data_IF_942841655379
#
_entry.id   IF_942841655379
#
_cell.length_a   1.000
_cell.length_b   1.000
_cell.length_c   1.000
_cell.angle_alpha   90.00
_cell.angle_beta   90.00
_cell.angle_gamma   90.00
#
_symmetry.space_group_name_H-M   'P 1'
#
loop_
_entity.id
_entity.type
_entity.pdbx_description
1 polymer ?
#
# COMPACT_ATOMS: atom_id res chain seq x y z
N UNK A 1 -17.25 -14.38 -9.31
CA UNK A 1 -15.93 -14.67 -8.16
C UNK A 1 -15.49 -12.72 -7.99
N UNK A 2 -15.40 -12.51 -6.77
CA UNK A 2 -15.46 -11.35 -6.34
C UNK A 2 -13.39 -10.98 -6.33
N UNK A 3 -13.01 -10.22 -7.27
CA UNK A 3 -11.93 -10.35 -7.44
C UNK A 3 -10.94 -9.31 -5.99
N UNK A 4 -9.96 -10.45 -5.26
CA UNK A 4 -9.71 -9.53 -3.92
C UNK A 4 -9.25 -8.13 -4.28
N UNK A 5 -9.44 -7.52 -3.16
CA UNK A 5 -9.11 -6.24 -3.08
C UNK A 5 -7.06 -6.27 -2.67
N UNK A 6 -6.55 -6.32 -3.69
CA UNK A 6 -5.03 -6.02 -3.98
C UNK A 6 -4.16 -5.09 -4.40
N UNK A 7 -3.34 -4.38 -3.92
CA UNK A 7 -2.66 -3.11 -4.32
C UNK A 7 -1.32 -3.78 -4.25
N UNK A 8 -0.38 -3.27 -5.10
CA UNK A 8 0.96 -2.98 -4.95
C UNK A 8 1.49 -2.86 -3.56
N UNK A 9 2.35 -3.54 -3.41
CA UNK A 9 3.17 -3.10 -1.38
C UNK A 9 4.25 -2.42 -1.72
N UNK A 10 4.03 -0.60 -1.42
CA UNK A 10 4.32 0.38 -1.50
C UNK A 10 6.28 0.06 -0.45
N UNK A 11 5.81 -0.77 0.24
CA UNK A 11 7.14 -1.40 1.02
C UNK A 11 8.52 -2.30 0.84
N UNK A 12 7.62 -3.14 -0.53
CA UNK A 12 8.38 -3.60 -1.43
C UNK A 12 8.89 -2.86 -2.84
N UNK A 13 8.23 -2.11 -2.49
CA UNK A 13 8.93 -1.11 -4.09
C UNK A 13 10.70 -0.40 -3.57
N UNK A 14 10.45 -0.20 -2.16
CA UNK A 14 11.63 0.42 -1.39
C UNK A 14 12.67 -0.54 -1.95
N UNK A 15 12.54 -1.89 -1.30
CA UNK A 15 13.47 -3.10 -1.18
C UNK A 15 13.87 -3.39 -3.00
N UNK A 16 13.04 -3.40 -3.35
CA UNK A 16 12.87 -3.30 -5.01
C UNK A 16 14.07 -2.25 -5.68
N UNK A 17 13.73 -1.23 -5.31
CA UNK A 17 14.73 0.25 -5.47
C UNK A 17 15.84 -0.17 -5.20
N UNK A 18 16.06 -0.36 -3.92
CA UNK A 18 17.23 -0.63 -3.17
C UNK A 18 18.43 -2.01 -4.07
N UNK A 19 17.55 -3.22 -3.92
CA UNK A 19 18.34 -4.34 -5.06
C UNK A 19 18.54 -3.30 -6.56
N UNK A 20 17.74 -2.64 -7.13
CA UNK A 20 18.21 -2.53 -8.27
C UNK A 20 19.07 -1.31 -8.23
N UNK A 21 19.93 -0.46 -7.22
CA UNK A 21 20.53 0.36 -7.37
C UNK A 21 22.23 -0.47 -6.87
N UNK A 22 21.90 -1.33 -5.60
CA UNK A 22 22.72 -2.42 -5.67
C UNK A 22 23.07 -3.15 -7.06
N UNK A 23 22.16 -3.83 -7.35
CA UNK A 23 22.49 -4.57 -9.29
C UNK A 23 22.99 -3.51 -10.05
N UNK A 24 22.89 -2.37 -9.94
CA UNK A 24 23.74 -1.53 -10.69
C UNK A 24 25.38 -1.51 -10.33
N UNK A 25 25.45 -1.10 -8.75
CA UNK A 25 27.03 -1.10 -8.25
C UNK A 25 27.47 -2.52 -8.47
N UNK A 26 27.09 -3.65 -7.90
CA UNK A 26 27.78 -4.94 -8.29
C UNK A 26 27.69 -5.76 -9.39
N UNK A 27 27.10 -5.39 -10.16
CA UNK A 27 26.94 -6.31 -11.21
C UNK A 27 25.99 -7.67 -11.17
N UNK A 28 26.91 -8.76 -11.57
CA UNK A 28 26.38 -9.99 -11.23
C UNK A 28 26.51 -10.83 -9.72
N UNK A 29 27.16 -10.05 -8.95
CA UNK A 29 28.05 -10.51 -7.70
C UNK A 29 26.85 -10.63 -6.83
N UNK A 30 25.92 -11.63 -6.90
CA UNK A 30 24.81 -11.69 -5.76
C UNK A 30 25.40 -11.88 -4.31
N UNK A 31 26.02 -12.72 -4.30
CA UNK A 31 26.84 -12.43 -2.44
C UNK A 31 26.71 -10.86 -1.88
N UNK A 32 27.78 -9.72 -2.85
CA UNK A 32 27.70 -8.66 -2.08
C UNK A 32 26.07 -7.99 -2.36
N UNK A 33 25.67 -8.14 -3.27
CA UNK A 33 24.25 -8.01 -3.25
C UNK A 33 22.93 -7.53 -2.27
N UNK A 34 23.24 -9.53 -1.86
CA UNK A 34 22.39 -9.77 -0.55
C UNK A 34 22.92 -9.34 0.86
N UNK A 35 24.30 -9.07 1.22
CA UNK A 35 24.45 -8.87 1.87
C UNK A 35 24.26 -7.49 2.38
N UNK A 36 24.37 -6.36 1.33
CA UNK A 36 24.47 -5.17 1.48
C UNK A 36 22.60 -5.05 1.86
N UNK A 37 21.91 -5.66 0.70
CA UNK A 37 20.57 -5.56 0.84
C UNK A 37 20.20 -5.82 2.28
N UNK A 38 20.58 -7.10 2.99
CA UNK A 38 19.97 -7.25 4.33
C UNK A 38 20.34 -6.20 5.20
N UNK A 39 21.69 -5.54 5.17
CA UNK A 39 22.52 -4.22 6.19
C UNK A 39 21.21 -3.44 5.97
N UNK A 40 21.04 -2.88 4.33
CA UNK A 40 20.35 -1.63 4.40
C UNK A 40 18.67 -2.31 5.16
N UNK A 41 17.86 -3.48 4.48
CA UNK A 41 16.72 -3.83 5.10
C UNK A 41 16.67 -3.84 7.17
N UNK A 42 17.92 -3.76 7.51
CA UNK A 42 18.05 -4.25 9.03
C UNK A 42 17.66 -2.77 9.69
N UNK A 43 18.62 -1.42 8.97
CA UNK A 43 19.08 -0.12 9.00
C UNK A 43 17.42 0.28 8.80
N UNK A 44 16.61 0.10 7.76
CA UNK A 44 15.01 0.33 7.83
C UNK A 44 13.75 -0.15 8.23
N UNK A 45 14.11 -1.17 9.12
CA UNK A 45 13.48 -2.15 9.28
C UNK A 45 11.86 -1.56 10.07
N UNK A 46 12.03 -0.20 10.60
CA UNK A 46 10.97 0.61 11.05
C UNK A 46 10.07 0.71 9.98
N UNK A 47 10.42 1.39 8.80
CA UNK A 47 9.66 1.78 7.89
C UNK A 47 9.33 0.27 6.77
N UNK A 48 10.08 -0.70 6.69
CA UNK A 48 9.78 -2.13 6.27
C UNK A 48 8.74 -2.53 6.85
N UNK A 49 8.26 -2.63 7.87
CA UNK A 49 7.57 -3.73 8.68
C UNK A 49 6.58 -4.53 7.81
N UNK A 50 6.39 -5.93 7.90
CA UNK A 50 5.58 -6.37 7.13
C UNK A 50 6.40 -6.45 5.92
N UNK A 51 7.72 -6.84 5.36
CA UNK A 51 8.27 -7.30 4.08
C UNK A 51 9.85 -7.30 4.60
N UNK A 52 10.12 -7.42 5.65
CA UNK A 52 11.80 -7.34 6.34
C UNK A 52 12.55 -8.65 5.72
N UNK A 53 11.43 -9.88 5.53
CA UNK A 53 11.64 -11.30 5.41
C UNK A 53 11.98 -11.32 4.06
N UNK A 54 11.85 -10.17 3.22
CA UNK A 54 12.10 -10.55 1.70
C UNK A 54 13.79 -10.37 1.38
N UNK A 55 14.75 -11.21 1.99
CA UNK A 55 16.39 -10.76 2.11
C UNK A 55 17.19 -11.82 1.68
N UNK A 56 16.63 -12.41 0.88
CA UNK A 56 17.24 -12.93 -0.09
C UNK A 56 17.60 -12.74 -1.40
N UNK A 57 18.58 -12.97 -2.20
CA UNK A 57 18.76 -12.48 -3.65
C UNK A 57 19.22 -13.64 -4.44
N UNK A 58 19.00 -14.19 -5.83
CA UNK A 58 19.44 -14.64 -6.77
C UNK A 58 19.35 -14.10 -8.07
N UNK A 59 19.60 -14.89 -9.53
CA UNK A 59 19.63 -14.06 -10.51
C UNK A 59 18.56 -13.30 -10.88
N UNK A 60 17.43 -13.96 -10.73
CA UNK A 60 15.91 -13.54 -11.06
C UNK A 60 15.63 -12.16 -9.75
N UNK A 61 16.38 -12.00 -9.04
CA UNK A 61 15.76 -11.13 -8.06
C UNK A 61 15.93 -11.63 -6.67
N UNK A 62 14.86 -10.26 -5.84
CA UNK A 62 14.66 -10.94 -4.88
C UNK A 62 13.18 -11.67 -3.92
N UNK A 63 13.79 -12.62 -3.06
CA UNK A 63 12.86 -12.92 -2.39
C UNK A 63 12.70 -13.59 -1.20
N UNK A 64 11.58 -14.32 -0.27
CA UNK A 64 12.03 -14.66 0.79
C UNK A 64 12.04 -16.47 0.63
N UNK A 65 12.15 -17.31 1.69
CA UNK A 65 12.04 -18.91 1.37
C UNK A 65 10.50 -19.08 2.09
N UNK A 66 9.28 -19.54 1.55
CA UNK A 66 8.62 -20.18 1.79
C UNK A 66 7.91 -20.81 2.65
N UNK A 67 6.77 -21.80 3.15
CA UNK A 67 6.44 -23.09 3.78
C UNK A 67 5.46 -23.51 2.38
N UNK A 68 6.84 -25.18 2.50
CA UNK A 68 6.21 -26.29 1.31
C UNK A 68 5.04 -27.38 2.01
N UNK A 69 5.14 -27.27 3.23
CA UNK A 69 4.75 -28.44 3.91
C UNK A 69 3.05 -27.74 3.92
N UNK A 70 2.04 -29.01 3.71
CA UNK A 70 0.64 -28.34 3.82
C UNK A 70 0.32 -28.57 4.90
N UNK A 71 -0.45 -27.51 5.51
CA UNK A 71 -1.63 -26.18 6.65
C UNK A 71 -1.79 -27.35 7.63
N UNK A 72 -2.49 -28.42 6.62
CA UNK A 72 -3.20 -29.88 7.75
C UNK A 72 -2.69 -30.49 7.11
N UNK A 73 -3.36 -32.26 7.99
CA UNK A 73 -2.47 -33.40 7.30
C UNK A 73 -3.53 -33.70 5.98
N UNK A 74 -2.80 -34.56 4.77
CA UNK A 74 -3.52 -35.05 3.92
C UNK A 74 -3.17 -34.36 2.58
N UNK A 75 -1.53 -33.93 2.57
CA UNK A 75 -1.08 -32.98 1.60
C UNK A 75 -0.42 -33.63 0.81
N UNK A 76 -0.32 -33.46 -0.58
CA UNK A 76 0.41 -34.42 -1.76
C UNK A 76 1.40 -35.26 -0.94
N UNK A 77 1.38 -36.48 -1.94
CA UNK A 77 2.66 -37.50 -1.44
C UNK A 77 2.92 -38.18 -2.58
N UNK A 78 4.51 -37.53 -2.94
CA UNK A 78 5.30 -37.62 -4.08
C UNK A 78 6.29 -37.74 -3.65
N UNK A 79 7.38 -38.05 -4.76
CA UNK A 79 9.09 -37.88 -4.44
C UNK A 79 9.22 -36.43 -5.68
N UNK A 80 10.20 -35.99 -4.80
CA UNK A 80 11.04 -34.82 -5.07
C UNK A 80 12.55 -34.54 -5.06
N UNK A 81 13.35 -35.75 -6.14
CA UNK A 81 14.57 -35.61 -6.33
C UNK A 81 15.41 -34.38 -6.64
N UNK A 82 16.10 -34.83 -5.57
CA UNK A 82 17.51 -33.97 -5.33
C UNK A 82 18.51 -33.50 -6.11
N UNK A 83 19.01 -32.69 -7.08
CA UNK A 83 19.38 -32.30 -8.32
C UNK A 83 20.43 -32.60 -7.83
N UNK A 84 21.27 -32.45 -7.29
CA UNK A 84 22.90 -32.98 -6.95
C UNK A 84 22.92 -34.57 -6.21
N UNK A 85 22.09 -34.68 -5.50
CA UNK A 85 22.29 -36.25 -4.71
C UNK A 85 21.74 -37.24 -5.25
N UNK A 86 21.01 -36.94 -6.22
CA UNK A 86 19.66 -37.60 -7.15
C UNK A 86 19.15 -38.70 -6.10
N UNK A 87 18.72 -38.26 -4.52
CA UNK A 87 17.68 -39.21 -3.80
C UNK A 87 16.83 -38.28 -4.01
N UNK A 88 15.36 -39.17 -3.21
CA UNK A 88 14.24 -38.44 -3.19
C UNK A 88 14.46 -37.75 -1.59
N UNK A 89 14.19 -36.06 -1.63
CA UNK A 89 14.05 -35.09 -0.76
C UNK A 89 13.67 -35.42 0.36
N UNK A 90 13.63 -34.68 1.59
CA UNK A 90 12.85 -34.56 2.92
C UNK A 90 11.60 -34.27 2.54
N UNK A 91 10.18 -35.32 2.78
CA UNK A 91 9.15 -34.90 3.00
C UNK A 91 8.26 -34.28 4.26
N UNK A 92 7.89 -32.98 4.02
CA UNK A 92 7.00 -32.69 5.22
C UNK A 92 5.99 -33.99 5.60
N UNK A 93 6.05 -34.24 6.90
CA UNK A 93 4.80 -35.00 7.56
C UNK A 93 3.28 -34.84 7.06
N UNK A 94 3.19 -33.48 6.80
CA UNK A 94 1.67 -32.78 6.66
C UNK A 94 1.37 -33.27 5.11
N UNK A 95 2.49 -33.64 4.68
CA UNK A 95 2.67 -33.53 2.43
C UNK A 95 3.14 -32.31 2.23
N UNK A 96 3.30 -32.04 0.90
CA UNK A 96 3.22 -31.23 -0.28
C UNK A 96 2.28 -30.56 -0.10
N UNK A 97 2.89 -28.71 -0.13
CA UNK A 97 1.47 -28.37 0.13
C UNK A 97 0.90 -28.01 -1.64
N UNK A 98 1.73 -28.35 -2.18
CA UNK A 98 2.02 -27.87 -4.24
C UNK A 98 1.15 -29.72 -4.69
N UNK A 99 0.73 -28.88 -5.46
CA UNK A 99 0.31 -30.13 -6.27
C UNK A 99 1.56 -30.98 -7.05
N UNK A 100 1.65 -31.89 -8.06
CA UNK A 100 3.34 -32.00 -8.60
C UNK A 100 3.37 -31.33 -10.31
N UNK A 101 2.20 -31.44 -10.51
CA UNK A 101 3.15 -30.23 -11.58
C UNK A 101 3.18 -28.94 -11.79
N UNK A 102 2.22 -28.29 -10.51
CA UNK A 102 2.60 -27.10 -10.06
C UNK A 102 4.38 -27.06 -9.04
N UNK A 103 4.60 -28.19 -8.42
CA UNK A 103 6.14 -28.47 -7.82
C UNK A 103 6.82 -28.52 -8.94
N UNK A 104 6.54 -29.08 -10.60
CA UNK A 104 7.85 -29.19 -11.31
C UNK A 104 7.65 -28.52 -12.10
N UNK A 105 6.92 -27.45 -12.43
CA UNK A 105 7.12 -25.88 -12.99
C UNK A 105 7.92 -25.41 -11.79
N UNK A 106 7.40 -24.95 -10.00
CA UNK A 106 8.36 -24.10 -9.71
C UNK A 106 9.93 -24.35 -9.90
N UNK A 107 10.36 -26.00 -9.96
CA UNK A 107 11.50 -26.95 -10.06
C UNK A 107 12.42 -26.07 -11.27
N UNK A 108 11.82 -26.21 -11.96
CA UNK A 108 11.92 -25.72 -13.80
C UNK A 108 12.41 -24.36 -13.55
N UNK A 109 11.18 -23.50 -12.96
CA UNK A 109 11.82 -21.78 -13.04
C UNK A 109 12.86 -21.75 -11.92
N UNK A 110 13.44 -22.50 -11.08
CA UNK A 110 14.39 -21.87 -9.99
C UNK A 110 13.45 -21.49 -8.90
N UNK A 111 12.39 -21.99 -9.01
CA UNK A 111 12.03 -21.22 -7.69
C UNK A 111 11.64 -22.13 -6.37
N UNK A 112 12.31 -22.91 -6.11
CA UNK A 112 12.46 -23.89 -5.18
C UNK A 112 13.95 -23.82 -4.54
N UNK A 113 14.17 -23.58 -3.45
CA UNK A 113 15.23 -23.79 -2.77
C UNK A 113 15.68 -24.97 -1.94
N UNK A 114 16.57 -26.50 -2.71
CA UNK A 114 17.38 -26.82 -2.08
C UNK A 114 18.18 -27.14 -0.67
N UNK A 115 18.32 -27.85 -0.43
CA UNK A 115 19.98 -28.03 0.54
C UNK A 115 20.93 -28.13 0.44
N UNK A 116 21.90 -28.73 1.08
CA UNK A 116 23.06 -28.92 0.77
C UNK A 116 22.97 -30.32 0.30
N UNK A 117 22.14 -31.14 0.77
CA UNK A 117 21.26 -32.66 0.57
C UNK A 117 20.00 -32.96 0.46
N UNK A 118 19.88 -34.13 0.25
CA UNK A 118 18.17 -34.88 0.35
C UNK A 118 17.65 -34.32 1.46
N UNK A 119 18.43 -34.34 2.90
CA UNK A 119 17.69 -34.57 4.34
C UNK A 119 17.50 -32.75 4.83
N UNK A 120 17.78 -31.91 4.74
CA UNK A 120 16.92 -30.53 3.92
C UNK A 120 15.99 -30.54 3.50
N UNK A 121 14.81 -30.00 4.49
CA UNK A 121 13.34 -29.33 3.70
C UNK A 121 14.13 -28.31 2.44
N UNK A 122 13.27 -28.61 1.40
CA UNK A 122 12.82 -28.07 0.46
C UNK A 122 12.40 -26.37 0.85
N UNK A 123 12.58 -25.36 0.15
CA UNK A 123 11.25 -24.32 0.32
C UNK A 123 10.90 -23.49 -0.62
N UNK A 124 9.85 -23.30 -1.32
CA UNK A 124 9.69 -22.35 -2.32
C UNK A 124 10.04 -21.17 -2.12
N UNK A 125 10.63 -20.13 -3.14
CA UNK A 125 10.83 -18.87 -2.84
C UNK A 125 9.95 -17.95 -3.68
N UNK A 126 9.02 -16.88 -2.37
CA UNK A 126 8.48 -16.31 -2.78
C UNK A 126 9.05 -15.19 -3.31
N UNK A 127 8.44 -14.50 -4.41
CA UNK A 127 9.70 -13.26 -4.97
C UNK A 127 9.33 -12.31 -4.68
N UNK A 128 9.58 -11.14 -4.38
CA UNK A 128 9.38 -9.68 -3.68
C UNK A 128 8.58 -9.32 -4.88
N UNK A 129 8.56 -9.07 -5.91
CA UNK A 129 7.54 -8.55 -7.00
C UNK A 129 5.89 -8.94 -6.87
N UNK A 130 5.97 -10.36 -6.08
CA UNK A 130 4.41 -10.53 -5.99
C UNK A 130 3.93 -10.61 -4.78
N UNK A 131 4.56 -9.43 -4.04
CA UNK A 131 4.50 -9.33 -3.07
C UNK A 131 3.36 -8.14 -2.75
N UNK A 132 2.24 -8.54 -2.58
CA UNK A 132 0.96 -7.57 -2.87
C UNK A 132 0.17 -7.19 -1.40
N UNK A 133 -0.12 -5.98 -1.47
CA UNK A 133 -1.06 -5.61 -0.11
C UNK A 133 -2.91 -5.94 -0.13
N UNK A 134 -3.14 -6.48 0.84
CA UNK A 134 -4.34 -7.32 0.61
C UNK A 134 -5.36 -5.88 1.68
N UNK A 135 -6.53 -5.57 1.13
CA UNK A 135 -7.15 -3.99 1.98
C UNK A 135 -7.44 -5.21 3.32
N UNK A 136 -7.04 -4.72 4.66
CA UNK A 136 -7.32 -4.93 6.09
C UNK A 136 -8.96 -3.99 6.37
N UNK A 137 -9.89 -4.66 6.91
CA UNK A 137 -10.79 -4.14 7.70
C UNK A 137 -10.96 -3.24 8.80
N UNK A 138 -9.45 -3.21 9.46
CA UNK A 138 -8.99 -2.38 9.81
C UNK A 138 -8.17 -1.28 9.70
N UNK A 139 -8.09 -0.12 9.59
CA UNK A 139 -7.15 0.13 8.95
C UNK A 139 -7.14 1.92 10.34
N UNK A 140 -5.53 1.39 11.21
CA UNK A 140 -4.97 2.44 12.21
C UNK A 140 -4.88 4.19 11.14
N UNK A 141 -4.92 5.18 11.82
CA UNK A 141 -4.21 6.22 11.72
C UNK A 141 -4.50 6.99 12.83
N UNK A 142 -3.58 8.11 12.84
CA UNK A 142 -4.13 9.10 14.36
C UNK A 142 -4.83 9.84 13.89
N UNK A 143 -5.80 10.22 13.91
CA UNK A 143 -6.71 11.43 13.45
C UNK A 143 -6.00 13.17 13.59
N UNK A 144 -4.94 13.20 14.24
CA UNK A 144 -3.68 14.48 13.99
C UNK A 144 -3.49 14.43 12.79
N UNK A 145 -3.07 13.01 12.21
CA UNK A 145 -1.98 13.33 11.17
C UNK A 145 -3.35 13.80 10.15
N UNK A 146 -4.48 13.33 9.85
CA UNK A 146 -5.60 14.01 8.97
C UNK A 146 -5.83 16.20 8.86
N UNK A 147 -5.88 16.28 10.30
CA UNK A 147 -5.82 17.46 10.68
C UNK A 147 -4.38 18.03 10.15
N UNK A 148 -4.13 17.86 10.48
CA UNK A 148 -2.35 18.42 9.84
C UNK A 148 -2.02 18.74 8.68
N UNK A 149 -2.42 17.50 8.11
CA UNK A 149 -2.39 17.34 6.39
C UNK A 149 -3.09 18.29 5.65
N UNK A 150 -4.75 18.58 6.60
CA UNK A 150 -5.51 19.51 5.87
C UNK A 150 -5.47 20.91 5.94
N UNK A 151 -4.64 21.03 7.31
CA UNK A 151 -4.36 22.28 7.71
C UNK A 151 -2.64 22.73 6.71
N UNK A 152 -2.10 21.74 6.45
CA UNK A 152 -1.00 22.16 5.24
C UNK A 152 -1.49 22.89 4.36
N UNK A 153 -2.21 22.46 3.79
CA UNK A 153 -2.73 22.97 2.44
C UNK A 153 -4.18 24.11 2.31
N UNK A 154 -4.69 24.27 3.46
CA UNK A 154 -5.67 24.76 3.92
C UNK A 154 -5.19 26.41 4.83
N UNK A 155 -6.24 26.31 6.16
CA UNK A 155 -5.39 26.40 7.07
C UNK A 155 -6.10 26.05 8.20
N UNK A 156 -5.53 26.67 9.20
CA UNK A 156 -5.57 26.33 10.71
C UNK A 156 -7.16 26.21 11.16
N UNK A 157 -7.57 25.34 11.66
CA UNK A 157 -9.07 25.15 12.40
C UNK A 157 -9.60 25.89 11.37
N UNK A 158 -10.33 25.26 10.12
CA UNK A 158 -11.30 26.31 9.09
C UNK A 158 -12.19 24.93 9.33
N UNK A 159 -12.33 23.76 9.25
CA UNK A 159 -12.94 22.46 9.29
C UNK A 159 -12.81 21.27 10.39
N UNK A 160 -14.18 20.93 11.15
CA UNK A 160 -13.94 19.74 12.00
C UNK A 160 -13.93 18.66 11.14
N UNK A 161 -13.03 17.74 11.97
CA UNK A 161 -12.24 16.61 11.58
C UNK A 161 -12.53 16.06 10.59
N UNK A 162 -11.74 17.23 9.34
CA UNK A 162 -11.26 16.72 8.21
C UNK A 162 -11.07 14.91 7.66
N UNK A 163 -11.38 14.44 7.07
CA UNK A 163 -11.10 12.77 6.50
C UNK A 163 -9.66 13.12 5.95
N UNK A 164 -8.61 11.55 6.24
CA UNK A 164 -7.77 11.20 6.05
C UNK A 164 -7.93 11.28 4.39
N UNK A 165 -6.84 11.85 3.44
CA UNK A 165 -6.72 11.97 1.97
C UNK A 165 -5.90 10.54 1.91
N UNK A 166 -4.91 10.51 2.98
CA UNK A 166 -4.18 9.15 2.74
C UNK A 166 -4.91 7.58 3.12
N UNK A 167 -5.79 7.81 3.82
CA UNK A 167 -6.98 6.68 3.62
C UNK A 167 -7.46 6.32 2.55
N UNK A 168 -8.42 7.86 2.40
CA UNK A 168 -9.09 7.44 1.42
C UNK A 168 -8.34 7.22 -0.49
N UNK A 169 -7.40 7.77 -0.08
CA UNK A 169 -6.10 7.52 -1.33
C UNK A 169 -5.39 6.18 -1.49
N UNK A 170 -5.33 5.28 -0.39
CA UNK A 170 -5.83 3.68 -0.37
C UNK A 170 -6.45 3.26 -0.55
N UNK A 171 -7.62 3.49 -0.51
CA UNK A 171 -8.96 2.63 -0.50
C UNK A 171 -9.52 2.67 -2.26
N UNK A 172 -8.73 4.06 -2.66
CA UNK A 172 -9.24 4.29 -4.15
C UNK A 172 -7.93 3.44 -5.10
N UNK A 173 -6.81 3.28 -4.54
CA UNK A 173 -5.69 2.82 -4.76
C UNK A 173 -6.36 0.84 -5.38
N UNK A 174 -7.34 0.54 -4.79
CA UNK A 174 -7.30 -0.97 -4.62
C UNK A 174 -9.17 -0.85 -5.74
N UNK A 175 -9.11 0.04 -6.22
CA UNK A 175 -10.60 -0.14 -6.85
C UNK A 175 -10.57 0.68 -8.33
N UNK A 176 -10.25 1.81 -8.62
CA UNK A 176 -9.98 2.79 -9.16
C UNK A 176 -9.26 3.15 -10.38
N UNK A 177 -9.28 3.02 -11.35
CA UNK A 177 -8.35 2.48 -12.60
C UNK A 177 -8.89 4.12 -13.40
N UNK A 178 -7.82 3.80 -14.93
CA UNK A 178 -8.21 5.07 -16.21
C UNK A 178 -9.36 4.93 -16.46
N UNK A 179 -9.99 6.05 -16.68
CA UNK A 179 -11.27 6.46 -16.67
C UNK A 179 -12.20 6.75 -15.96
N UNK A 180 -12.00 6.01 -14.59
CA UNK A 180 -13.03 5.66 -13.60
C UNK A 180 -13.45 7.12 -13.31
N UNK A 181 -15.07 7.07 -13.00
CA UNK A 181 -15.52 8.26 -12.10
C UNK A 181 -15.67 7.47 -10.40
N UNK A 182 -15.45 8.27 -9.93
CA UNK A 182 -15.78 8.84 -8.83
C UNK A 182 -16.56 9.71 -7.81
N UNK A 183 -17.99 9.25 -6.99
CA UNK A 183 -18.93 10.23 -6.77
C UNK A 183 -18.90 9.59 -5.09
N UNK A 184 -19.02 10.80 -4.85
CA UNK A 184 -19.13 11.23 -3.65
C UNK A 184 -20.44 12.06 -2.75
N UNK A 185 -21.09 11.69 -2.57
CA UNK A 185 -22.63 12.49 -1.93
C UNK A 185 -22.81 12.83 -1.19
N UNK A 186 -21.30 13.11 -0.25
CA UNK A 186 -21.13 13.94 1.32
C UNK A 186 -19.52 14.69 1.66
N UNK A 187 -19.61 15.53 0.39
CA UNK A 187 -18.32 15.46 0.26
C UNK A 187 -17.60 16.62 1.12
N UNK A 188 -18.23 17.00 2.29
CA UNK A 188 -17.24 17.68 3.32
C UNK A 188 -16.64 18.89 2.51
N UNK A 189 -15.09 18.59 3.25
CA UNK A 189 -14.62 19.27 2.65
C UNK A 189 -13.45 18.78 1.45
N UNK A 190 -13.85 18.12 0.86
CA UNK A 190 -13.51 17.60 -0.48
C UNK A 190 -12.42 16.53 -0.70
N UNK A 191 -12.42 15.73 0.68
CA UNK A 191 -10.95 15.13 0.76
C UNK A 191 -10.50 14.27 -0.58
N UNK A 192 -11.97 13.74 -1.21
CA UNK A 192 -12.06 12.55 -1.66
C UNK A 192 -11.62 13.33 -2.79
N UNK A 193 -11.48 14.21 -3.84
CA UNK A 193 -11.10 14.54 -4.58
C UNK A 193 -9.83 15.01 -4.55
N UNK A 194 -8.92 15.39 -3.10
CA UNK A 194 -7.71 15.67 -3.04
C UNK A 194 -6.97 14.34 -2.65
N UNK A 195 -7.56 13.15 -2.42
CA UNK A 195 -7.31 11.89 -2.35
C UNK A 195 -7.43 11.31 -3.15
N UNK A 196 -7.71 11.32 -4.81
CA UNK A 196 -7.87 11.31 -6.22
C UNK A 196 -6.72 11.62 -6.72
N UNK A 197 -5.97 12.87 -6.60
CA UNK A 197 -5.71 13.77 -7.51
C UNK A 197 -3.55 13.01 -6.87
N UNK A 198 -3.83 12.72 -5.69
CA UNK A 198 -2.56 11.88 -5.22
C UNK A 198 -2.41 11.04 -5.77
N UNK A 199 -3.55 10.10 -5.91
CA UNK A 199 -3.52 8.59 -6.68
C UNK A 199 -3.31 8.70 -8.28
N UNK A 200 -3.52 9.87 -8.93
CA UNK A 200 -3.85 10.00 -10.43
C UNK A 200 -2.28 10.20 -10.79
N UNK A 201 -1.37 11.55 -9.57
CA UNK A 201 0.19 11.43 -9.70
C UNK A 201 1.09 10.03 -9.22
N UNK A 202 0.59 9.57 -8.37
CA UNK A 202 0.83 8.44 -8.80
C UNK A 202 1.28 7.11 -9.16
N UNK A 203 0.33 6.52 -9.41
CA UNK A 203 -0.65 5.81 -10.21
C UNK A 203 -0.05 6.23 -12.33
N UNK A 204 -0.42 7.41 -12.63
CA UNK A 204 -0.18 7.80 -13.76
C UNK A 204 -1.25 7.86 -14.51
N UNK A 205 -1.99 7.71 -13.96
CA UNK A 205 -3.28 7.50 -14.76
C UNK A 205 -4.04 9.08 -14.26
N UNK A 206 -5.53 9.41 -15.58
CA UNK A 206 -6.66 10.02 -14.96
C UNK A 206 -7.51 9.41 -14.86
N UNK A 207 -8.55 9.80 -13.41
CA UNK A 207 -10.13 9.63 -13.34
C UNK A 207 -10.43 10.72 -13.13
N UNK A 208 -11.96 10.47 -12.96
CA UNK A 208 -13.23 11.53 -13.27
C UNK A 208 -13.64 11.67 -11.46
N UNK A 209 -14.20 12.81 -10.91
CA UNK A 209 -15.30 12.72 -9.83
C UNK A 209 -16.15 13.57 -10.31
N UNK A 210 -17.55 13.37 -9.51
CA UNK A 210 -18.50 14.01 -8.56
C UNK A 210 -18.73 14.29 -7.42
N UNK A 211 -18.62 15.51 -6.94
CA UNK A 211 -18.65 15.47 -5.76
C UNK A 211 -20.19 16.68 -5.19
N UNK A 212 -20.90 16.12 -4.31
CA UNK A 212 -22.12 16.90 -3.85
C UNK A 212 -22.15 17.02 -2.58
N UNK A 213 -22.54 18.48 -2.05
CA UNK A 213 -22.96 18.86 -0.91
C UNK A 213 -23.68 19.76 -0.37
N UNK A 214 -24.36 19.53 0.11
CA UNK A 214 -25.43 20.84 0.70
C UNK A 214 -24.85 22.34 0.71
N UNK A 215 -24.86 23.08 0.38
CA UNK A 215 -24.75 24.53 0.43
C UNK A 215 -24.68 25.34 2.24
N UNK A 216 -24.17 24.45 3.07
CA UNK A 216 -24.45 24.81 4.05
C UNK A 216 -24.18 26.83 4.57
N UNK A 217 -24.86 27.59 5.08
CA UNK A 217 -24.47 28.99 5.27
C UNK A 217 -23.96 29.29 6.81
N UNK A 218 -22.49 29.31 6.87
CA UNK A 218 -21.54 30.06 7.79
C UNK A 218 -22.06 30.48 9.29
N UNK A 219 -23.17 31.65 8.06
CA UNK A 219 -22.98 32.97 9.15
C UNK A 219 -24.63 31.97 9.76
N UNK A 220 -25.39 31.23 9.20
CA UNK A 220 -26.57 31.02 10.08
C UNK A 220 -25.65 30.10 11.00
N UNK A 221 -25.13 29.08 10.58
CA UNK A 221 -24.39 27.51 11.72
C UNK A 221 -23.88 28.52 12.81
N UNK A 222 -23.07 29.25 12.35
CA UNK A 222 -22.71 30.09 14.06
C UNK A 222 -23.48 31.12 14.81
N UNK A 223 -24.76 31.01 14.74
CA UNK A 223 -25.93 31.57 15.50
C UNK A 223 -26.46 30.39 16.40
N UNK A 224 -26.19 28.98 15.54
CA UNK A 224 -26.79 28.04 16.50
C UNK A 224 -25.86 26.80 17.02
N UNK A 225 -24.70 27.09 16.96
CA UNK A 225 -23.34 26.29 17.01
C UNK A 225 -23.28 26.47 18.60
N UNK A 226 -22.31 25.36 19.20
CA UNK A 226 -22.24 25.30 20.51
C UNK A 226 -20.73 26.26 20.29
N UNK A 227 -20.00 26.42 22.05
CA UNK A 227 -19.20 27.26 22.11
C UNK A 227 -17.61 26.91 20.96
N UNK A 228 -17.25 25.62 20.89
CA UNK A 228 -16.38 24.77 20.34
C UNK A 228 -16.27 24.74 18.69
N UNK A 229 -17.70 24.34 18.33
CA UNK A 229 -17.51 24.95 17.10
C UNK A 229 -17.62 26.30 16.47
N UNK A 230 -18.25 27.27 17.33
CA UNK A 230 -17.94 28.91 16.92
C UNK A 230 -16.82 29.55 16.63
N UNK A 231 -16.27 29.15 17.47
CA UNK A 231 -14.35 28.83 16.64
C UNK A 231 -13.96 28.65 15.32
N UNK A 232 -14.12 27.36 15.42
CA UNK A 232 -14.39 26.93 14.05
C UNK A 232 -14.35 27.62 12.79
N UNK A 233 -15.80 27.64 13.25
CA UNK A 233 -16.87 28.61 11.65
C UNK A 233 -16.27 29.90 11.82
N UNK A 234 -15.95 30.41 12.76
CA UNK A 234 -15.25 31.56 12.69
C UNK A 234 -13.94 32.25 11.75
N UNK A 235 -13.59 31.06 12.23
CA UNK A 235 -11.89 30.75 11.85
C UNK A 235 -11.93 30.88 9.72
N UNK A 236 -13.37 29.44 9.86
CA UNK A 236 -13.63 29.36 8.58
C UNK A 236 -14.19 30.57 7.72
N UNK A 237 -15.17 31.50 8.31
CA UNK A 237 -15.60 32.61 7.65
C UNK A 237 -14.20 33.68 7.54
N UNK A 238 -13.45 34.28 8.22
CA UNK A 238 -12.28 34.56 7.68
C UNK A 238 -11.15 34.58 7.08
N UNK A 239 -11.48 33.08 7.00
CA UNK A 239 -10.13 32.20 5.75
C UNK A 239 -11.77 32.63 4.66
N UNK A 240 -12.56 32.88 4.38
CA UNK A 240 -12.86 32.80 3.24
C UNK A 240 -13.19 34.16 2.88
N UNK A 241 -13.51 34.95 3.64
CA UNK A 241 -12.87 36.55 3.51
C UNK A 241 -11.44 36.67 2.77
N UNK A 242 -10.31 36.21 3.35
CA UNK A 242 -9.35 36.67 2.89
C UNK A 242 -9.14 36.04 1.39
N UNK A 243 -10.13 35.39 0.97
CA UNK A 243 -9.70 34.90 -0.25
C UNK A 243 -11.31 35.21 -1.25
N UNK A 244 -12.19 36.55 -0.63
CA UNK A 244 -13.08 36.82 -1.37
C UNK A 244 -13.94 35.71 -1.77
N UNK A 245 -14.51 35.43 -0.53
CA UNK A 245 -15.37 33.96 -0.97
C UNK A 245 -16.77 34.12 -0.13
N UNK A 246 -17.63 33.47 -0.44
CA UNK A 246 -19.24 33.45 -0.17
C UNK A 246 -18.73 32.82 1.16
N UNK A 247 -19.54 32.94 2.25
CA UNK A 247 -19.57 31.88 3.51
C UNK A 247 -20.19 30.13 3.63
N UNK A 248 -19.74 29.94 3.13
CA UNK A 248 -20.47 28.54 2.98
C UNK A 248 -19.55 27.18 2.74
N UNK A 249 -19.77 25.89 2.88
CA UNK A 249 -18.87 24.77 2.95
C UNK A 249 -18.81 24.52 1.81
N UNK A 250 -19.17 25.03 1.14
CA UNK A 250 -18.80 24.05 -0.54
C UNK A 250 -17.61 25.01 -0.92
N UNK A 251 -17.43 26.38 -0.58
CA UNK A 251 -16.45 27.31 -0.84
C UNK A 251 -14.70 26.59 -0.28
N UNK A 252 -14.77 25.98 0.68
CA UNK A 252 -13.78 25.72 1.78
C UNK A 252 -13.34 24.16 1.16
N UNK A 253 -14.75 23.43 0.55
CA UNK A 253 -14.16 22.11 -0.52
C UNK A 253 -13.92 22.42 -1.73
N UNK A 254 -14.45 23.56 -2.45
CA UNK A 254 -13.51 24.41 -3.73
C UNK A 254 -12.47 24.62 -3.93
N UNK A 255 -11.97 25.19 -2.49
CA UNK A 255 -10.92 26.11 -2.23
C UNK A 255 -9.67 24.55 -2.58
N UNK A 256 -9.61 23.69 -1.57
CA UNK A 256 -9.18 22.66 -1.21
C UNK A 256 -8.92 22.12 -2.64
N UNK A 257 -9.98 21.44 -3.55
CA UNK A 257 -9.85 21.10 -4.63
C UNK A 257 -8.34 21.88 -5.51
N UNK A 258 -8.83 23.46 -5.44
CA UNK A 258 -7.97 24.06 -6.04
C UNK A 258 -6.72 23.96 -5.83
N UNK A 259 -6.49 23.88 -4.29
CA UNK A 259 -5.08 23.69 -3.97
C UNK A 259 -4.30 22.42 -4.28
N UNK A 260 -5.02 21.42 -4.09
CA UNK A 260 -4.39 19.88 -3.80
C UNK A 260 -4.30 19.87 -5.90
N UNK A 261 -4.69 20.61 -6.77
CA UNK A 261 -4.58 20.36 -8.16
C UNK A 261 -3.55 20.94 -8.49
N UNK A 262 -2.79 22.18 -7.45
CA UNK A 262 -1.37 23.11 -7.66
C UNK A 262 -0.24 22.01 -7.56
N UNK A 263 -0.74 21.01 -6.93
CA UNK A 263 0.44 19.89 -5.67
C UNK A 263 1.06 19.17 -6.62
#
# INVERSE_FOLDING_TARGET
IQKPWISENEKAELIQDEYLSLKKRYGCDIDNIQKDLRSWIKKNANKLQGVTHYDNVDEKGVFHDGDIANTVFGGYQYDVIHPLTHKPCKRPEKGWRFFFFSMKEMISANDIMFGVDETTLIKPKKRLENAKDVLRSVIYEDGRTSTKQFESLMARDIFQNPKSATILQRLISFIVKEGDLVLDFFSGSATTAEALFRFEVKEKIAAHFILVQIKENLDESLKTSDSRSKKTIQNAISFLDSINKPHNICEIGEERIRRAGKK
#
